data_IF_474535538256
#
_entry.id   IF_474535538256
#
_cell.length_a   1.000
_cell.length_b   1.000
_cell.length_c   1.000
_cell.angle_alpha   90.00
_cell.angle_beta   90.00
_cell.angle_gamma   90.00
#
_symmetry.space_group_name_H-M   'P 1'
#
loop_
_entity.id
_entity.type
_entity.pdbx_description
1 polymer ?
#
# COMPACT_ATOMS: atom_id res chain seq x y z
N UNK A 1 6.84 -9.01 12.28
CA UNK A 1 6.29 -7.95 11.93
C UNK A 1 7.50 -6.85 11.57
N UNK A 2 7.20 -7.04 10.35
CA UNK A 2 8.27 -5.65 9.58
C UNK A 2 8.04 -4.40 10.23
N UNK A 3 9.45 -3.76 10.55
CA UNK A 3 9.14 -2.25 10.96
C UNK A 3 8.64 -1.58 9.80
N UNK A 4 7.71 -0.65 10.30
CA UNK A 4 6.75 0.15 9.66
C UNK A 4 7.59 1.61 9.61
N UNK A 5 7.88 2.36 8.48
CA UNK A 5 8.66 3.41 9.05
C UNK A 5 7.98 4.54 9.68
N UNK A 6 8.63 5.38 10.56
CA UNK A 6 7.97 6.76 11.41
C UNK A 6 7.52 7.69 10.57
N UNK A 7 8.20 8.04 9.21
CA UNK A 7 7.24 8.81 8.15
C UNK A 7 6.86 7.87 7.07
N UNK A 8 6.17 8.45 6.56
CA UNK A 8 5.32 8.10 4.90
C UNK A 8 4.33 9.33 4.31
N UNK A 9 5.61 9.42 3.08
CA UNK A 9 4.88 10.75 2.09
C UNK A 9 5.29 12.14 3.47
N UNK A 10 6.16 12.36 4.11
CA UNK A 10 6.54 13.21 4.89
C UNK A 10 5.53 13.35 6.18
N UNK A 11 4.33 12.12 6.43
CA UNK A 11 3.70 12.46 7.55
C UNK A 11 4.17 12.03 8.55
N UNK A 12 3.81 11.80 10.27
CA UNK A 12 4.34 11.23 11.05
C UNK A 12 3.23 10.76 11.14
N UNK A 13 3.86 8.99 11.23
CA UNK A 13 2.92 7.90 12.05
C UNK A 13 2.38 8.32 13.55
N UNK A 14 0.44 8.19 12.92
CA UNK A 14 -0.21 8.38 14.05
C UNK A 14 -1.24 7.38 14.94
N UNK A 15 -0.91 6.59 14.21
CA UNK A 15 -1.52 4.81 15.27
C UNK A 15 -0.55 3.69 14.34
N UNK A 16 -1.23 2.72 15.09
CA UNK A 16 -0.51 1.54 15.40
C UNK A 16 -1.13 0.36 15.69
N UNK A 17 -1.98 -0.42 15.49
CA UNK A 17 -2.89 -1.80 15.30
C UNK A 17 -1.44 -2.97 15.30
N UNK A 18 -2.43 -4.12 15.61
CA UNK A 18 -1.72 -5.47 14.97
C UNK A 18 -1.84 -5.61 13.29
N UNK A 19 -2.05 -5.22 12.66
CA UNK A 19 -2.29 -5.50 11.53
C UNK A 19 -2.66 -4.31 10.65
N UNK A 20 -2.58 -3.27 11.54
CA UNK A 20 -2.74 -1.62 10.60
C UNK A 20 -2.05 -0.37 11.36
N UNK A 21 -1.59 0.55 10.36
CA UNK A 21 -1.07 1.59 10.84
C UNK A 21 -1.14 2.71 9.75
N UNK A 22 -1.77 4.28 10.43
CA UNK A 22 -1.61 5.18 9.66
C UNK A 22 -0.60 6.67 10.27
N UNK A 23 -0.39 7.51 9.47
CA UNK A 23 -0.17 8.28 8.82
C UNK A 23 -0.72 10.33 8.87
N UNK A 24 -0.31 11.00 9.12
CA UNK A 24 -0.87 12.01 9.32
C UNK A 24 -2.54 12.18 9.60
N UNK A 25 -2.70 13.58 9.14
CA UNK A 25 -4.42 14.03 9.17
C UNK A 25 -4.63 14.63 8.05
N UNK A 26 -5.29 13.77 6.94
CA UNK A 26 -6.41 13.06 6.90
C UNK A 26 -5.56 12.32 6.93
N UNK A 27 -5.29 10.67 7.33
CA UNK A 27 -4.65 9.64 7.04
C UNK A 27 -3.94 9.24 5.92
N UNK A 28 -3.33 8.37 6.14
CA UNK A 28 -2.71 7.32 4.81
C UNK A 28 -2.96 6.26 6.12
N UNK A 29 -3.62 5.33 5.26
CA UNK A 29 -3.43 4.16 6.13
C UNK A 29 -3.17 3.12 5.29
N UNK A 30 -2.46 1.77 6.14
CA UNK A 30 -2.15 0.41 6.21
C UNK A 30 -2.70 -0.37 6.44
N UNK A 31 -2.83 -1.23 6.24
CA UNK A 31 -3.72 -2.53 6.22
C UNK A 31 -3.40 -4.11 5.96
N UNK A 32 -2.59 -4.73 6.62
CA UNK A 32 -1.86 -6.11 6.30
C UNK A 32 -2.95 -7.13 6.04
N UNK A 33 -2.94 -8.15 5.39
CA UNK A 33 -4.08 -9.15 5.35
C UNK A 33 -5.55 -8.90 4.93
N UNK A 34 -5.77 -8.08 4.07
CA UNK A 34 -6.78 -7.83 3.67
C UNK A 34 -7.43 -9.01 2.37
N UNK A 35 -8.73 -9.01 2.10
CA UNK A 35 -9.24 -9.84 1.24
C UNK A 35 -8.81 -9.50 0.03
N UNK A 36 -8.63 -10.19 -1.03
CA UNK A 36 -8.52 -10.02 -2.31
C UNK A 36 -9.56 -9.17 -2.60
N UNK A 37 -8.99 -7.94 -3.58
CA UNK A 37 -9.80 -7.18 -3.93
C UNK A 37 -10.96 -7.91 -4.96
N UNK A 38 -12.14 -7.35 -5.03
CA UNK A 38 -12.85 -7.80 -6.12
C UNK A 38 -12.74 -7.87 -7.35
N UNK A 39 -12.52 -6.33 -8.03
CA UNK A 39 -11.85 -5.92 -9.08
C UNK A 39 -10.51 -6.50 -9.75
N UNK A 40 -10.13 -7.16 -8.87
CA UNK A 40 -8.58 -7.71 -9.48
C UNK A 40 -8.18 -8.76 -9.91
N UNK A 41 -8.53 -8.66 -11.31
CA UNK A 41 -8.03 -9.84 -12.23
C UNK A 41 -6.81 -10.49 -13.09
N UNK A 42 -6.96 -11.19 -13.84
CA UNK A 42 -5.25 -11.80 -14.61
C UNK A 42 -5.14 -10.65 -15.39
N UNK A 43 -6.19 -9.22 -16.08
CA UNK A 43 -5.77 -8.73 -16.90
C UNK A 43 -5.90 -7.27 -15.93
N UNK A 44 -5.80 -7.13 -15.10
CA UNK A 44 -5.50 -5.80 -14.37
C UNK A 44 -4.28 -5.37 -14.59
N UNK A 45 -3.91 -4.43 -14.49
CA UNK A 45 -2.42 -3.71 -14.40
C UNK A 45 -1.81 -3.68 -13.16
N UNK A 46 -0.97 -4.16 -12.97
CA UNK A 46 0.82 -4.04 -12.20
C UNK A 46 1.24 -3.12 -12.08
N UNK A 47 1.35 -1.81 -11.48
CA UNK A 47 1.66 -0.58 -11.22
C UNK A 47 2.86 -1.29 -10.52
N UNK A 48 4.38 -1.23 -10.51
CA UNK A 48 5.45 -1.14 -9.30
C UNK A 48 5.87 -0.13 -9.63
N UNK A 49 6.36 -0.55 -7.87
CA UNK A 49 6.85 0.78 -7.48
C UNK A 49 8.12 -0.04 -5.94
N UNK A 50 9.64 0.14 -6.70
CA UNK A 50 10.32 -0.12 -5.87
C UNK A 50 10.43 -1.68 -5.79
N UNK A 51 9.97 -2.68 -6.90
CA UNK A 51 9.77 -3.74 -6.94
C UNK A 51 8.36 -4.67 -6.44
N UNK A 52 7.46 -3.51 -5.76
CA UNK A 52 6.63 -4.18 -5.16
C UNK A 52 5.51 -3.83 -6.23
N UNK A 53 4.49 -4.64 -6.74
CA UNK A 53 3.74 -4.70 -7.70
C UNK A 53 2.05 -3.93 -6.90
N UNK A 54 1.37 -3.17 -7.71
CA UNK A 54 0.20 -3.14 -6.85
C UNK A 54 -0.89 -2.64 -8.08
N UNK A 55 -1.96 -2.95 -7.44
CA UNK A 55 -3.29 -2.86 -7.78
C UNK A 55 -4.32 -1.35 -7.67
N UNK A 56 -3.88 -0.20 -8.62
CA UNK A 56 -4.24 0.57 -8.50
C UNK A 56 -6.10 1.16 -8.08
N UNK A 57 -6.80 1.53 -7.73
CA UNK A 57 -8.02 1.91 -7.76
C UNK A 57 -8.29 3.58 -7.06
N UNK A 58 -8.30 4.36 -8.11
CA UNK A 58 -8.81 5.64 -7.64
C UNK A 58 -10.37 5.86 -7.15
N UNK A 59 -10.56 6.54 -6.35
CA UNK A 59 -11.42 7.27 -5.81
C UNK A 59 -11.43 8.82 -6.12
N UNK A 60 -12.75 9.77 -5.52
CA UNK A 60 -13.10 10.70 -5.52
C UNK A 60 -12.19 11.76 -4.85
N UNK A 61 -11.72 11.08 -3.87
CA UNK A 61 -10.84 12.11 -2.60
C UNK A 61 -10.10 10.87 -1.84
N UNK A 62 -9.56 9.78 -2.45
CA UNK A 62 -8.70 9.05 -2.40
C UNK A 62 -7.99 7.82 -3.51
N UNK A 63 -6.74 7.62 -3.48
CA UNK A 63 -6.30 6.27 -4.22
C UNK A 63 -5.66 5.76 -3.15
N UNK A 64 -6.80 3.88 -3.65
CA UNK A 64 -6.46 2.70 -2.77
C UNK A 64 -5.20 2.04 -3.70
N UNK A 65 -4.43 1.36 -3.44
CA UNK A 65 -2.76 0.22 -3.33
C UNK A 65 -3.37 -1.16 -2.81
N UNK A 66 -3.53 -1.77 -3.65
CA UNK A 66 -3.59 -3.30 -3.23
C UNK A 66 -2.07 -3.98 -3.72
N UNK A 67 -1.81 -4.93 -3.05
CA UNK A 67 -0.14 -5.59 -3.30
C UNK A 67 -0.76 -6.83 -3.94
N UNK A 68 0.10 -7.02 -5.37
CA UNK A 68 -0.36 -8.37 -6.14
C UNK A 68 0.95 -8.87 -5.94
N UNK A 69 0.66 -10.13 -6.51
CA UNK A 69 1.91 -10.87 -6.49
C UNK A 69 2.44 -11.54 -5.48
N UNK A 70 2.25 -11.72 -3.96
CA UNK A 70 2.81 -11.67 -2.81
C UNK A 70 1.93 -12.44 -1.91
N UNK A 71 2.10 -13.29 -0.81
CA UNK A 71 1.39 -14.59 -0.24
C UNK A 71 0.69 -13.88 0.62
N UNK A 72 0.00 -12.40 0.69
CA UNK A 72 -0.86 -11.62 1.25
C UNK A 72 -1.28 -10.50 0.46
N UNK A 73 -2.69 -10.35 0.76
CA UNK A 73 -2.51 -8.53 0.53
C UNK A 73 -2.52 -7.62 1.16
N UNK A 74 -1.45 -6.53 1.01
CA UNK A 74 -1.71 -4.98 2.09
C UNK A 74 -2.37 -4.23 0.91
N UNK A 75 -3.27 -3.32 1.61
CA UNK A 75 -4.31 -1.84 1.47
C UNK A 75 -3.64 -1.41 1.57
N UNK A 76 -3.22 0.12 1.03
CA UNK A 76 -2.72 1.40 1.39
C UNK A 76 -3.47 2.01 0.64
N UNK A 77 -4.70 3.20 1.68
CA UNK A 77 -5.38 4.21 0.98
C UNK A 77 -4.32 5.53 0.80
N UNK A 78 -4.60 6.32 -0.04
CA UNK A 78 -4.13 7.74 0.11
C UNK A 78 -5.04 9.04 -0.37
N UNK A 79 -5.25 9.47 1.02
CA UNK A 79 -6.16 10.70 0.66
C UNK A 79 -5.50 11.47 -0.38
N UNK A 80 -6.65 12.31 -1.38
CA UNK A 80 -5.36 12.93 -2.65
C UNK A 80 -4.82 13.99 -2.16
N UNK A 81 -5.62 14.50 -1.13
CA UNK A 81 -4.54 16.01 -0.42
C UNK A 81 -2.92 15.51 -0.85
N UNK A 82 -2.20 14.27 -0.12
CA UNK A 82 -1.04 13.72 -0.42
C UNK A 82 -0.39 13.59 -1.52
N UNK A 83 -0.74 13.96 -2.35
CA UNK A 83 -0.66 13.70 -4.07
C UNK A 83 1.06 14.13 -3.82
N UNK A 84 1.97 13.81 -4.50
CA UNK A 84 1.75 12.32 -5.39
C UNK A 84 1.45 11.29 -4.58
N UNK A 85 0.29 10.22 -4.35
CA UNK A 85 0.37 9.01 -3.77
C UNK A 85 1.43 8.26 -3.57
N UNK A 86 2.53 7.81 -4.72
CA UNK A 86 3.61 7.01 -5.32
C UNK A 86 4.54 7.43 -3.98
N UNK A 87 4.96 8.99 -3.39
CA UNK A 87 5.39 8.51 -2.49
C UNK A 87 5.53 8.20 -1.15
N UNK A 88 4.37 7.65 -0.76
CA UNK A 88 3.08 7.13 0.20
C UNK A 88 3.61 5.34 0.26
N UNK A 89 3.92 4.87 -1.15
CA UNK A 89 4.38 3.70 -1.91
C UNK A 89 5.60 3.52 -1.71
N UNK A 90 6.54 4.41 -1.92
CA UNK A 90 7.96 4.61 -1.87
C UNK A 90 8.56 4.22 -0.68
N UNK A 91 7.94 5.06 0.12
CA UNK A 91 8.24 4.85 1.93
C UNK A 91 8.19 3.64 2.13
N UNK A 92 6.74 3.18 1.97
CA UNK A 92 6.05 1.76 2.26
C UNK A 92 6.96 0.33 1.70
N UNK A 93 7.39 0.81 0.37
CA UNK A 93 8.03 -0.56 -0.34
C UNK A 93 9.14 -1.74 0.32
N UNK A 94 9.88 -1.07 1.05
CA UNK A 94 10.84 -1.99 2.27
C UNK A 94 10.26 -2.55 3.07
N UNK A 95 8.94 -2.24 3.34
CA UNK A 95 8.31 -2.61 4.62
C UNK A 95 7.75 -3.83 4.36
N UNK A 96 6.89 -3.56 2.63
CA UNK A 96 6.20 -4.65 2.08
C UNK A 96 6.94 -5.69 1.34
N UNK A 97 8.10 -5.54 1.08
CA UNK A 97 9.08 -6.41 0.69
C UNK A 97 9.44 -7.26 1.54
N UNK A 98 9.42 -6.91 2.49
CA UNK A 98 9.87 -8.20 3.81
C UNK A 98 8.78 -9.30 3.58
N UNK A 99 7.70 -8.95 2.47
CA UNK A 99 7.18 -10.20 2.57
C UNK A 99 7.82 -11.26 1.09
N UNK A 100 7.12 -12.42 1.67
CA UNK A 100 7.43 -13.30 0.24
C UNK A 100 6.70 -13.41 -1.08
N UNK A 101 7.31 -13.00 -2.07
CA UNK A 101 6.84 -12.92 -3.32
C UNK A 101 6.80 -14.36 -4.16
N UNK A 102 5.16 -14.51 -4.73
CA UNK A 102 4.85 -15.66 -4.64
C UNK A 102 4.87 -15.46 -6.48
N UNK A 103 4.37 -14.59 -7.13
CA UNK A 103 4.28 -14.45 -8.70
C UNK A 103 5.05 -12.96 -8.30
N UNK A 104 5.85 -12.42 -9.16
CA UNK A 104 5.90 -11.16 -9.69
C UNK A 104 5.33 -10.40 -11.02
N UNK A 105 5.25 -9.29 -10.85
CA UNK A 105 4.38 -8.61 -12.26
C UNK A 105 5.07 -8.57 -13.22
N UNK A 106 4.86 -9.17 -14.00
CA UNK A 106 5.57 -10.18 -15.31
C UNK A 106 4.30 -10.59 -16.46
#
# INVERSE_FOLDING_TARGET
>A
MARLPGRVAGLSRTATGSFTASWGDPAVTMRCGVARPSGLTSTSRCDEVDGVGWYSQEFTEAWRFTTIGRSGFVEVTVPAVHSPAADALVDLAPAVSAMPVVTACR
#
